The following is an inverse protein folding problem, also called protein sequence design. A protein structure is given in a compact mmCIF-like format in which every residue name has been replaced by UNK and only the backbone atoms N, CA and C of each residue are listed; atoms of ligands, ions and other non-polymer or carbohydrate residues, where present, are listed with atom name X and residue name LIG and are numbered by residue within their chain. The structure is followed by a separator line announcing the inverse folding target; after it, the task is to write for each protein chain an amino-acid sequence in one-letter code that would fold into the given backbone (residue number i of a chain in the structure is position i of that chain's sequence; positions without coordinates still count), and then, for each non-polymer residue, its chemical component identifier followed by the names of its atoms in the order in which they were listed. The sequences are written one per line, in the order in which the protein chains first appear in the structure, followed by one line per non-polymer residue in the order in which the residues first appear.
data_IF_920633477562
#
_entry.id   IF_920633477562
#
_cell.length_a   1.000
_cell.length_b   1.000
_cell.length_c   1.000
_cell.angle_alpha   90.00
_cell.angle_beta   90.00
_cell.angle_gamma   90.00
#
_symmetry.space_group_name_H-M   'P 1'
#
loop_
_entity.id
_entity.type
_entity.pdbx_description
1 polymer ?
#
# COMPACT_ATOMS: atom_id res chain seq x y z
N UNK A 1 65.49 46.92 -9.37
CA UNK A 1 66.30 46.56 -10.04
C UNK A 1 65.53 44.71 -9.84
N UNK A 2 65.29 44.01 -10.29
CA UNK A 2 65.52 42.74 -10.76
C UNK A 2 65.76 41.83 -9.52
N UNK A 3 65.71 40.80 -9.44
CA UNK A 3 64.61 39.46 -10.71
C UNK A 3 64.24 38.57 -9.91
N UNK A 4 63.56 37.04 -10.37
CA UNK A 4 62.65 36.06 -10.28
C UNK A 4 63.55 35.08 -9.42
N UNK A 5 62.81 34.63 -8.47
CA UNK A 5 63.28 32.98 -8.30
C UNK A 5 61.90 32.45 -7.70
N UNK A 6 60.74 31.75 -8.23
CA UNK A 6 61.07 30.04 -8.76
C UNK A 6 61.52 29.51 -6.94
N UNK A 7 60.28 28.65 -6.40
CA UNK A 7 59.82 27.56 -6.15
C UNK A 7 58.68 27.03 -5.49
N UNK A 8 58.02 26.25 -6.05
CA UNK A 8 57.14 25.42 -5.58
C UNK A 8 57.60 23.53 -5.71
N UNK A 9 57.20 23.51 -4.77
CA UNK A 9 57.46 21.56 -4.56
C UNK A 9 55.70 21.36 -4.35
N UNK A 10 55.04 21.04 -5.06
CA UNK A 10 54.72 19.49 -5.05
C UNK A 10 53.58 19.03 -3.63
N UNK A 11 52.52 18.82 -3.77
CA UNK A 11 51.39 17.69 -4.23
C UNK A 11 51.54 16.57 -3.26
N UNK A 12 51.05 16.43 -2.50
CA UNK A 12 50.29 15.29 -1.58
C UNK A 12 49.25 16.10 -0.67
N UNK A 13 47.66 15.48 -1.50
CA UNK A 13 46.80 15.07 -0.54
C UNK A 13 45.61 15.36 -1.49
N UNK A 14 45.55 14.94 -2.56
CA UNK A 14 43.96 14.94 -3.21
C UNK A 14 44.01 13.66 -4.04
N UNK A 15 43.68 12.83 -3.33
CA UNK A 15 43.71 11.12 -3.82
C UNK A 15 43.17 10.20 -3.05
N UNK A 16 42.01 11.24 -2.66
CA UNK A 16 40.98 9.77 -1.99
C UNK A 16 39.08 10.23 -1.72
N UNK A 17 39.06 10.91 -2.35
CA UNK A 17 37.70 11.85 -2.68
C UNK A 17 36.76 11.15 -4.04
N UNK A 18 37.65 10.71 -5.00
CA UNK A 18 36.94 10.14 -6.70
C UNK A 18 36.90 8.66 -6.54
N UNK A 19 37.52 7.89 -5.42
CA UNK A 19 36.83 6.53 -5.25
C UNK A 19 35.70 5.61 -4.96
N UNK A 20 35.14 6.98 -4.24
CA UNK A 20 33.67 6.60 -3.59
C UNK A 20 32.61 6.80 -4.66
N UNK A 21 32.73 6.93 -5.81
CA UNK A 21 32.12 7.87 -6.64
C UNK A 21 31.09 6.72 -7.64
N UNK A 22 31.34 5.60 -7.76
CA UNK A 22 30.56 4.68 -8.33
C UNK A 22 30.73 3.45 -7.90
N UNK A 23 29.83 2.99 -7.18
CA UNK A 23 29.53 1.30 -6.83
C UNK A 23 28.39 1.08 -7.86
N UNK A 24 28.45 0.71 -9.10
CA UNK A 24 27.35 0.71 -9.62
C UNK A 24 26.42 -0.40 -9.37
N UNK A 25 26.64 -1.23 -8.12
CA UNK A 25 25.71 -2.03 -7.37
C UNK A 25 24.73 -0.96 -7.50
N UNK A 26 24.86 -0.06 -5.85
CA UNK A 26 23.99 1.00 -5.28
C UNK A 26 23.64 2.23 -6.72
N UNK A 27 24.13 2.57 -7.73
CA UNK A 27 23.66 3.19 -8.78
C UNK A 27 22.47 2.65 -9.11
N UNK A 28 22.81 0.95 -9.75
CA UNK A 28 21.73 0.27 -10.05
C UNK A 28 20.29 0.28 -9.48
N UNK A 29 20.30 0.22 -8.24
CA UNK A 29 19.19 0.31 -7.40
C UNK A 29 18.76 1.52 -6.58
N UNK A 30 19.06 2.89 -7.33
CA UNK A 30 18.53 4.10 -7.42
C UNK A 30 17.78 4.14 -8.62
N UNK A 31 17.73 2.92 -10.13
CA UNK A 31 17.13 3.26 -11.00
C UNK A 31 16.25 2.36 -11.34
N UNK A 32 16.08 1.33 -10.21
CA UNK A 32 14.92 0.36 -10.13
C UNK A 32 13.75 1.90 -9.71
N UNK A 33 12.47 0.92 -10.37
CA UNK A 33 11.18 1.94 -10.30
C UNK A 33 10.78 1.29 -8.72
N UNK A 34 11.36 2.24 -8.02
CA UNK A 34 9.81 1.60 -6.19
C UNK A 34 8.81 1.17 -6.77
N UNK A 35 8.78 0.13 -7.62
CA UNK A 35 7.23 -0.44 -7.46
C UNK A 35 6.49 -0.73 -6.24
N UNK A 36 6.81 -0.03 -5.09
CA UNK A 36 5.44 0.70 -4.14
C UNK A 36 4.29 1.37 -4.67
N UNK A 37 3.39 0.70 -5.91
CA UNK A 37 2.42 1.36 -6.00
C UNK A 37 1.62 1.52 -5.21
N UNK A 38 1.34 2.36 -4.30
CA UNK A 38 1.18 2.85 -3.08
C UNK A 38 -0.76 2.73 -3.41
N UNK A 39 -1.69 1.92 -3.67
CA UNK A 39 -3.08 1.55 -3.68
C UNK A 39 -3.33 1.12 -2.37
N UNK A 40 -4.14 1.51 -2.18
CA UNK A 40 -5.08 0.61 -0.75
C UNK A 40 -5.05 -1.14 -1.04
N UNK A 41 -4.34 -1.62 0.00
CA UNK A 41 -4.16 -2.90 -0.15
C UNK A 41 -5.78 -3.44 -0.23
N UNK A 42 -6.29 -4.46 -0.64
CA UNK A 42 -7.45 -5.42 -1.04
C UNK A 42 -7.85 -5.83 0.21
N UNK A 43 -7.20 -6.06 0.64
CA UNK A 43 -7.22 -7.04 2.29
C UNK A 43 -6.12 -7.08 3.10
N UNK A 44 -5.80 -7.21 4.63
CA UNK A 44 -5.10 -7.21 4.76
C UNK A 44 -5.19 -8.60 5.85
N UNK A 45 -3.84 -9.66 5.94
CA UNK A 45 -3.73 -10.23 7.50
C UNK A 45 -3.72 -10.14 8.53
N UNK A 46 -4.53 -10.01 9.87
CA UNK A 46 -4.85 -9.43 10.39
C UNK A 46 -3.63 -10.55 11.82
N UNK A 47 -3.88 -12.28 11.57
CA UNK A 47 -3.35 -12.96 12.41
C UNK A 47 -2.72 -14.16 11.36
N UNK A 48 -1.77 -14.84 11.86
CA UNK A 48 -1.39 -16.02 10.85
C UNK A 48 -0.41 -15.88 9.92
N UNK A 49 0.05 -16.84 9.45
CA UNK A 49 0.78 -16.73 7.83
C UNK A 49 0.70 -17.88 7.25
N UNK A 50 -0.59 -17.33 6.74
CA UNK A 50 -0.88 -17.88 5.25
C UNK A 50 -0.28 -18.34 4.24
N UNK A 51 -0.27 -19.20 3.20
CA UNK A 51 0.76 -19.21 2.76
C UNK A 51 0.45 -18.83 1.27
N UNK A 52 1.21 -18.46 0.40
CA UNK A 52 1.07 -17.28 -1.30
C UNK A 52 -0.03 -18.30 -1.66
N UNK A 53 -0.59 -19.64 -1.61
CA UNK A 53 -1.76 -20.02 -2.44
C UNK A 53 -3.05 -19.70 -1.89
N UNK A 54 -2.89 -19.35 -0.58
CA UNK A 54 -3.94 -19.22 -0.01
C UNK A 54 -4.68 -17.88 -0.62
N UNK A 55 -3.26 -16.92 -0.56
CA UNK A 55 -3.61 -15.64 -1.02
C UNK A 55 -3.92 -15.15 -2.40
N UNK A 56 -3.34 -15.74 -3.47
CA UNK A 56 -3.90 -15.61 -4.55
C UNK A 56 -5.79 -16.44 -4.58
N UNK A 57 -5.44 -17.75 -4.13
CA UNK A 57 -7.16 -18.12 -4.28
C UNK A 57 -8.00 -16.69 -3.90
N UNK A 58 -7.95 -16.44 -2.55
CA UNK A 58 -8.84 -15.11 -2.08
C UNK A 58 -8.89 -14.05 -2.89
N UNK A 59 -7.44 -13.59 -3.73
CA UNK A 59 -7.39 -12.76 -4.72
C UNK A 59 -8.14 -12.90 -6.16
N UNK A 60 -8.10 -14.16 -6.23
CA UNK A 60 -9.36 -14.55 -7.21
C UNK A 60 -10.66 -14.64 -7.28
N UNK A 61 -11.24 -14.85 -5.69
CA UNK A 61 -12.18 -15.08 -5.67
C UNK A 61 -12.37 -13.27 -5.15
N UNK A 62 -12.00 -12.09 -4.76
CA UNK A 62 -12.55 -11.16 -4.62
C UNK A 62 -12.38 -10.48 -6.09
N UNK A 63 -11.59 -10.96 -7.02
CA UNK A 63 -11.43 -9.79 -8.12
C UNK A 63 -12.52 -10.27 -9.38
N UNK A 64 -13.39 -12.12 -8.90
CA UNK A 64 -14.41 -12.34 -9.84
C UNK A 64 -15.75 -11.78 -9.25
N UNK A 65 -15.49 -11.62 -7.75
CA UNK A 65 -16.69 -10.66 -6.84
C UNK A 65 -16.90 -9.65 -7.96
N UNK A 66 -15.53 -8.48 -7.62
CA UNK A 66 -15.59 -7.24 -8.30
C UNK A 66 -16.15 -7.06 -9.88
N UNK A 67 -15.84 -7.73 -10.52
CA UNK A 67 -16.58 -8.21 -11.73
C UNK A 67 -17.86 -8.23 -11.94
N UNK A 68 -18.05 -9.61 -11.12
CA UNK A 68 -19.55 -9.35 -10.88
C UNK A 68 -20.56 -8.18 -10.55
N UNK A 69 -19.95 -7.35 -9.55
CA UNK A 69 -20.79 -6.25 -9.03
C UNK A 69 -20.90 -5.21 -10.13
N UNK A 70 -19.86 -5.32 -11.14
CA UNK A 70 -20.04 -4.21 -12.25
C UNK A 70 -20.64 -5.04 -12.75
N UNK A 71 -20.99 -6.10 -13.02
CA UNK A 71 -22.03 -6.44 -14.44
C UNK A 71 -23.12 -6.46 -14.01
N UNK A 72 -23.76 -6.12 -13.09
CA UNK A 72 -25.15 -5.97 -12.12
C UNK A 72 -25.52 -4.29 -11.90
N UNK A 73 -26.69 -3.74 -12.29
CA UNK A 73 -27.25 -2.83 -12.20
C UNK A 73 -27.12 -2.37 -10.50
N UNK A 74 -26.47 -1.50 -10.34
CA UNK A 74 -26.47 -1.50 -8.83
C UNK A 74 -27.99 -1.05 -8.41
N UNK A 75 -28.28 -2.37 -7.45
CA UNK A 75 -29.80 -1.96 -6.61
C UNK A 75 -28.76 -2.36 -5.20
N UNK A 76 -28.88 -0.87 -4.57
CA UNK A 76 -28.22 -0.83 -3.10
C UNK A 76 -29.26 -1.94 -2.33
N UNK A 77 -28.59 -2.53 -1.83
CA UNK A 77 -29.26 -3.87 -0.84
C UNK A 77 -30.50 -2.93 0.19
N UNK A 78 -31.69 -3.24 -0.53
CA UNK A 78 -32.74 -2.72 0.65
C UNK A 78 -32.81 -3.17 1.83
N UNK A 79 -32.91 -2.35 2.99
CA UNK A 79 -32.70 -2.90 4.04
C UNK A 79 -33.40 -3.55 4.44
N UNK A 80 -33.55 -4.47 5.55
CA UNK A 80 -35.04 -5.00 5.95
C UNK A 80 -35.70 -4.47 6.49
N UNK A 81 -37.32 -4.86 6.08
CA UNK A 81 -38.35 -3.49 6.80
C UNK A 81 -38.08 -3.10 8.09
N UNK A 82 -38.01 -4.56 9.01
CA UNK A 82 -37.52 -4.20 10.55
C UNK A 82 -36.61 -3.10 10.62
N UNK A 83 -35.16 -3.17 10.02
CA UNK A 83 -34.39 -2.02 10.01
C UNK A 83 -34.82 -0.77 9.99
N UNK A 84 -35.57 -0.48 8.31
CA UNK A 84 -36.10 0.53 7.61
C UNK A 84 -36.64 1.38 8.95
N UNK A 85 -37.72 0.12 9.32
CA UNK A 85 -38.83 1.21 10.78
C UNK A 85 -38.13 1.59 11.58
N UNK A 86 -36.85 0.79 12.54
CA UNK A 86 -35.56 0.98 13.26
C UNK A 86 -35.53 2.86 13.02
N UNK A 87 -34.62 2.87 11.84
CA UNK A 87 -34.57 4.16 11.77
C UNK A 87 -34.79 5.16 11.76
N UNK A 88 -36.32 5.02 10.74
CA UNK A 88 -37.48 6.25 10.97
C UNK A 88 -37.45 6.33 12.17
N UNK A 89 -37.52 5.62 13.16
CA UNK A 89 -38.17 5.85 14.77
C UNK A 89 -36.66 6.22 15.50
N UNK A 90 -35.71 6.64 14.65
CA UNK A 90 -34.57 7.14 15.77
C UNK A 90 -33.72 6.08 16.44
N UNK A 91 -34.05 4.56 16.87
CA UNK A 91 -33.33 3.66 16.96
C UNK A 91 -32.15 3.22 15.90
N UNK A 92 -30.99 4.02 16.28
CA UNK A 92 -29.67 3.91 16.20
C UNK A 92 -29.40 2.23 16.44
N UNK A 93 -28.83 1.90 16.05
CA UNK A 93 -27.46 0.37 16.36
C UNK A 93 -26.50 1.30 16.89
N UNK A 94 -26.46 1.07 18.39
CA UNK A 94 -25.51 1.09 19.45
C UNK A 94 -24.05 0.48 18.89
N UNK A 95 -22.66 1.40 18.31
CA UNK A 95 -21.93 0.75 18.13
C UNK A 95 -21.19 -0.57 19.14
N UNK A 96 -20.80 -1.58 18.82
CA UNK A 96 -20.11 -2.28 19.69
C UNK A 96 -20.09 -3.98 18.98
N UNK A 97 -19.84 -4.83 20.12
CA UNK A 97 -19.52 -5.93 19.75
C UNK A 97 -20.95 -6.37 19.92
N UNK A 98 -21.32 -7.74 18.85
CA UNK A 98 -22.40 -7.93 18.00
C UNK A 98 -23.55 -7.01 17.57
N UNK A 99 -23.44 -6.01 17.17
CA UNK A 99 -23.87 -4.67 16.71
C UNK A 99 -24.34 -5.61 14.90
N UNK A 100 -23.03 -5.93 14.70
CA UNK A 100 -23.23 -6.79 13.37
C UNK A 100 -24.29 -7.52 13.37
N UNK A 101 -24.90 -8.45 14.34
CA UNK A 101 -25.75 -9.30 13.97
C UNK A 101 -27.61 -8.92 13.97
N UNK A 102 -27.61 -7.91 13.99
CA UNK A 102 -28.29 -7.16 13.63
C UNK A 102 -28.64 -6.18 12.31
N UNK A 103 -27.58 -6.41 11.37
CA UNK A 103 -27.43 -6.40 10.35
C UNK A 103 -27.35 -7.23 9.33
N UNK A 104 -27.99 -8.66 9.87
CA UNK A 104 -28.30 -9.86 9.05
C UNK A 104 -29.31 -9.16 8.06
N UNK A 105 -29.61 -9.86 6.83
CA UNK A 105 -30.57 -9.60 6.31
C UNK A 105 -31.57 -10.72 6.63
N UNK A 106 -32.91 -10.94 6.86
CA UNK A 106 -34.04 -11.78 7.56
C UNK A 106 -33.89 -12.78 6.43
N UNK A 107 -33.50 -14.22 7.21
CA UNK A 107 -33.59 -15.17 6.40
C UNK A 107 -34.79 -16.01 5.45
#
# INVERSE_FOLDING_TARGET
MSTAENNSPASRAAGDVSRLAHDPGTAAVAWLPETTSRQDPLFTVTHGNPTPEELAALTVVFSAQAAAQDAQPSRAPRPPRSQTRRLRLGLRLRPGRGAWRRTLPDR
#
